data_IF_594438613795
#
_entry.id   IF_594438613795
#
_cell.length_a   1.000
_cell.length_b   1.000
_cell.length_c   1.000
_cell.angle_alpha   90.00
_cell.angle_beta   90.00
_cell.angle_gamma   90.00
#
_symmetry.space_group_name_H-M   'P 1'
#
loop_
_entity.id
_entity.type
_entity.pdbx_description
1 polymer ?
#
# COMPACT_ATOMS: atom_id res chain seq x y z
N UNK A 1 9.07 14.57 -13.89
CA UNK A 1 8.72 13.27 -14.64
C UNK A 1 8.35 13.10 -15.99
N UNK A 2 6.75 13.42 -15.79
CA UNK A 2 6.38 13.09 -17.43
C UNK A 2 6.86 14.33 -18.49
N UNK A 3 7.30 15.67 -18.22
CA UNK A 3 7.81 16.60 -18.93
C UNK A 3 9.46 16.42 -19.77
N UNK A 4 9.70 15.38 -18.66
CA UNK A 4 10.99 14.50 -19.26
C UNK A 4 10.87 13.52 -20.00
N UNK A 5 9.93 13.10 -19.80
CA UNK A 5 9.83 11.66 -20.75
C UNK A 5 10.42 10.12 -19.19
N UNK A 6 10.24 10.45 -18.18
CA UNK A 6 11.30 10.09 -17.61
C UNK A 6 9.56 9.17 -16.62
N UNK A 7 10.22 7.77 -16.57
CA UNK A 7 8.71 6.92 -15.57
C UNK A 7 9.75 6.96 -14.07
N UNK A 8 8.59 6.54 -13.13
CA UNK A 8 8.61 6.97 -11.68
C UNK A 8 8.47 5.24 -10.81
N UNK A 9 9.27 5.32 -10.34
CA UNK A 9 9.60 3.90 -9.59
C UNK A 9 9.16 4.57 -8.11
N UNK A 10 8.05 4.86 -6.85
CA UNK A 10 8.30 5.22 -5.97
C UNK A 10 8.84 4.36 -4.79
N UNK A 11 9.64 5.08 -4.30
CA UNK A 11 9.74 4.12 -2.54
C UNK A 11 9.22 3.79 -1.84
N UNK A 12 8.80 2.77 -1.65
CA UNK A 12 7.90 2.28 -0.91
C UNK A 12 7.71 1.12 0.20
N UNK A 13 8.87 0.87 0.77
CA UNK A 13 9.28 -0.21 1.25
C UNK A 13 8.29 -0.37 2.69
N UNK A 14 6.96 0.10 2.59
CA UNK A 14 5.69 0.38 3.26
C UNK A 14 4.95 -0.97 3.57
N UNK A 15 4.72 -1.27 4.94
CA UNK A 15 3.33 -1.72 4.59
C UNK A 15 1.74 -1.29 5.13
N UNK A 16 0.52 -2.04 5.43
CA UNK A 16 -0.44 -0.78 5.73
C UNK A 16 -0.79 -0.31 4.83
N UNK A 17 -1.46 1.32 5.16
CA UNK A 17 -1.79 2.21 4.32
C UNK A 17 -0.62 3.02 3.39
N UNK A 18 0.70 2.99 3.97
CA UNK A 18 1.71 3.34 2.95
C UNK A 18 1.46 2.83 1.55
N UNK A 19 1.51 1.39 1.63
CA UNK A 19 1.61 0.56 0.58
C UNK A 19 0.15 0.67 -0.13
N UNK A 20 -0.67 0.80 0.11
CA UNK A 20 -2.32 1.36 -0.66
C UNK A 20 -2.26 2.64 -1.19
N UNK A 21 -1.45 3.68 -0.80
CA UNK A 21 -1.32 4.98 -1.37
C UNK A 21 -0.31 4.77 -2.46
N UNK A 22 0.74 4.16 -1.96
CA UNK A 22 1.50 4.19 -3.34
C UNK A 22 0.41 3.36 -4.32
N UNK A 23 -0.48 2.32 -4.55
CA UNK A 23 -0.59 1.63 -5.46
C UNK A 23 -1.60 2.11 -5.78
N UNK A 24 -2.40 3.69 -4.85
CA UNK A 24 -3.73 4.65 -6.16
C UNK A 24 -2.27 5.31 -6.53
N UNK A 25 -1.55 5.67 -5.99
CA UNK A 25 -0.50 6.32 -7.46
C UNK A 25 -0.31 5.79 -8.29
N UNK A 26 0.38 5.00 -8.18
CA UNK A 26 0.91 3.80 -9.61
C UNK A 26 -0.27 3.39 -10.59
N UNK A 27 -1.35 3.32 -9.98
CA UNK A 27 -2.83 3.21 -11.22
C UNK A 27 -3.16 4.28 -11.48
N UNK A 28 -2.95 5.65 -11.06
CA UNK A 28 -3.63 6.31 -11.47
C UNK A 28 -3.10 7.51 -12.71
N UNK A 29 -1.82 6.78 -12.58
CA UNK A 29 -0.58 7.52 -13.78
C UNK A 29 0.04 6.71 -14.50
N UNK A 30 -0.01 6.67 -15.79
CA UNK A 30 0.84 5.94 -16.70
C UNK A 30 2.24 5.50 -16.44
N UNK A 31 2.87 6.84 -15.63
CA UNK A 31 3.91 7.15 -15.33
C UNK A 31 4.85 6.24 -14.51
N UNK A 32 4.08 5.31 -13.58
CA UNK A 32 4.04 4.76 -12.92
C UNK A 32 3.90 3.12 -12.94
N UNK A 33 5.10 2.31 -13.15
CA UNK A 33 4.77 0.65 -13.44
C UNK A 33 4.73 -0.07 -12.35
N UNK A 34 5.58 0.59 -11.21
CA UNK A 34 5.85 -0.74 -10.24
C UNK A 34 5.31 -0.25 -8.81
N UNK A 35 4.75 -1.04 -8.08
CA UNK A 35 4.82 -0.56 -7.00
C UNK A 35 5.81 -1.41 -5.85
N UNK A 36 7.04 -1.04 -4.74
CA UNK A 36 8.08 -1.78 -4.34
C UNK A 36 7.34 -2.53 -3.13
N UNK A 37 7.46 -3.81 -2.99
CA UNK A 37 6.50 -4.26 -2.18
C UNK A 37 7.23 -4.79 -1.27
N UNK A 38 7.51 -4.45 0.23
CA UNK A 38 7.89 -4.80 1.22
C UNK A 38 7.65 -6.50 1.70
N UNK A 39 8.79 -7.45 1.15
CA UNK A 39 8.47 -8.68 1.34
C UNK A 39 8.78 -9.29 2.79
N UNK A 40 7.52 -9.36 3.82
CA UNK A 40 7.63 -9.60 5.36
C UNK A 40 6.54 -10.23 5.79
N UNK A 41 6.51 -11.02 6.67
CA UNK A 41 5.45 -11.55 7.11
C UNK A 41 4.89 -10.61 8.71
N UNK A 42 4.36 -10.04 8.59
CA UNK A 42 3.97 -9.18 9.57
C UNK A 42 3.28 -10.55 11.01
N UNK A 43 3.84 -9.55 12.39
CA UNK A 43 2.92 -10.35 13.38
C UNK A 43 0.95 -10.01 13.24
N UNK A 44 0.98 -8.74 13.08
CA UNK A 44 -0.07 -8.24 12.33
C UNK A 44 -0.67 -7.40 11.35
N UNK A 45 -1.72 -7.49 10.97
CA UNK A 45 -2.37 -6.40 10.11
C UNK A 45 -2.94 -5.10 10.28
N UNK A 46 -2.89 -4.18 10.54
CA UNK A 46 -3.72 -2.84 10.79
C UNK A 46 -5.14 -2.82 9.86
N UNK A 47 -5.00 -3.52 8.90
CA UNK A 47 -6.43 -3.37 8.12
C UNK A 47 -7.24 -4.93 8.30
N UNK A 48 -8.56 -5.02 8.78
CA UNK A 48 -9.23 -6.22 9.21
C UNK A 48 -9.05 -7.29 7.77
N UNK A 49 -8.89 -7.06 6.74
CA UNK A 49 -9.22 -7.77 5.42
C UNK A 49 -7.77 -7.10 4.80
N UNK A 50 -6.25 -7.70 4.43
CA UNK A 50 -5.06 -7.28 4.54
C UNK A 50 -5.37 -7.82 2.72
N UNK A 51 -4.21 -6.57 1.86
CA UNK A 51 -4.46 -6.71 0.64
C UNK A 51 -3.68 -8.15 0.19
N UNK A 52 -3.97 -9.17 -1.12
CA UNK A 52 -3.69 -10.03 -1.09
C UNK A 52 -2.58 -9.78 -2.70
N UNK A 53 -1.49 -10.31 -2.60
CA UNK A 53 -1.17 -10.28 -3.91
C UNK A 53 -1.30 -11.49 -4.71
N UNK A 54 -1.72 -11.48 -6.29
CA UNK A 54 -1.92 -12.14 -6.83
C UNK A 54 -1.36 -12.20 -7.92
N UNK A 55 -0.34 -13.26 -8.17
CA UNK A 55 0.63 -13.55 -9.45
C UNK A 55 1.71 -12.24 -9.84
N UNK A 56 2.46 -11.76 -8.40
CA UNK A 56 3.31 -10.23 -8.38
C UNK A 56 2.17 -9.31 -8.75
N UNK A 57 0.69 -8.89 -9.13
CA UNK A 57 -0.26 -8.15 -9.08
C UNK A 57 -0.36 -8.04 -7.65
N UNK A 58 -0.64 -6.53 -7.12
CA UNK A 58 -1.55 -6.13 -6.15
C UNK A 58 -2.81 -5.86 -7.06
N UNK A 59 -4.41 -6.10 -6.05
CA UNK A 59 -4.93 -5.55 -6.56
C UNK A 59 -6.23 -4.37 -6.00
N UNK A 60 -6.17 -3.45 -6.32
CA UNK A 60 -6.17 -1.96 -5.77
C UNK A 60 -7.96 -2.33 -5.02
N UNK A 61 -8.05 -1.91 -3.64
CA UNK A 61 -9.71 -2.19 -3.32
C UNK A 61 -10.49 -1.19 -3.93
N UNK A 62 -11.44 -1.14 -3.69
CA UNK A 62 -12.72 -0.78 -4.10
C UNK A 62 -13.32 0.49 -3.55
N UNK A 63 -13.40 0.32 -2.21
CA UNK A 63 -13.92 0.95 -1.01
C UNK A 63 -13.13 2.62 -1.39
N UNK A 64 -13.93 3.30 -0.36
CA UNK A 64 -13.34 4.52 -0.86
C UNK A 64 -12.58 4.78 -0.56
N UNK A 65 -11.66 6.23 -0.46
CA UNK A 65 -10.35 6.17 0.22
C UNK A 65 -9.18 5.40 -0.15
N UNK A 66 -8.05 4.79 1.22
CA UNK A 66 -7.71 4.09 0.59
C UNK A 66 -8.31 2.74 0.38
N UNK A 67 -9.76 2.48 1.00
CA UNK A 67 -10.16 1.55 0.22
C UNK A 67 -10.41 -0.56 1.00
N UNK A 68 -9.69 -0.14 2.06
CA UNK A 68 -9.83 -1.29 3.37
C UNK A 68 -9.87 0.00 4.81
N UNK A 69 -10.50 -1.58 5.03
CA UNK A 69 -10.99 -0.70 6.68
C UNK A 69 -9.74 -1.31 7.70
N UNK A 70 -9.45 -0.48 8.71
CA UNK A 70 -9.03 -0.30 9.75
C UNK A 70 -9.34 -1.43 10.95
N UNK A 71 -8.16 -2.04 11.60
CA UNK A 71 -8.84 -2.75 12.74
C UNK A 71 -8.13 -2.12 13.76
N UNK A 72 -8.91 -1.50 14.63
CA UNK A 72 -8.78 -0.53 15.81
C UNK A 72 -7.96 -1.50 16.78
N UNK A 73 -8.33 -2.65 17.10
CA UNK A 73 -7.83 -3.60 17.92
C UNK A 73 -6.64 -3.79 18.34
N UNK A 74 -6.10 -3.67 16.45
CA UNK A 74 -4.51 -3.69 16.28
C UNK A 74 -3.43 -2.82 16.60
N UNK A 75 -4.12 -1.29 15.91
CA UNK A 75 -3.55 0.10 16.66
C UNK A 75 -3.61 -0.12 18.27
N UNK A 76 -4.94 -0.36 18.75
CA UNK A 76 -4.90 -0.09 20.75
C UNK A 76 -3.67 -1.41 21.35
N UNK A 77 -3.62 -2.34 20.41
CA UNK A 77 -2.25 -3.59 21.22
C UNK A 77 -1.17 -2.97 20.47
N UNK A 78 -0.70 -2.40 19.50
CA UNK A 78 0.45 -2.20 18.74
C UNK A 78 0.90 -0.37 18.83
N UNK A 79 0.35 0.34 19.44
CA UNK A 79 0.40 1.72 19.45
C UNK A 79 1.65 2.50 20.67
N UNK A 80 3.03 2.33 20.37
CA UNK A 80 3.87 2.97 21.39
C UNK A 80 3.18 3.96 22.42
N UNK A 81 3.58 4.20 23.43
CA UNK A 81 3.60 5.39 24.53
C UNK A 81 4.22 6.51 24.07
N UNK A 82 4.41 7.70 23.73
CA UNK A 82 5.46 8.73 23.94
C UNK A 82 6.21 8.20 25.08
#
# INVERSE_FOLDING_TARGET
>A
AEVYNVRVAPHSPYFGPGLLATAHLVASTPWAESVEYYYLSAEASVFKTPPKLEKGFLHLPQGSGLGLEIDPNVIKQYRVSP
#
